data_IF_839922689995
#
_entry.id   IF_839922689995
#
_cell.length_a   1.000
_cell.length_b   1.000
_cell.length_c   1.000
_cell.angle_alpha   90.00
_cell.angle_beta   90.00
_cell.angle_gamma   90.00
#
_symmetry.space_group_name_H-M   'P 1'
#
loop_
_entity.id
_entity.type
_entity.pdbx_description
1 polymer ?
#
# COMPACT_ATOMS: atom_id res chain seq x y z
N UNK A 1 -15.98 -4.43 -33.32
CA UNK A 1 -16.30 -5.65 -32.64
C UNK A 1 -15.22 -5.25 -31.54
N UNK A 2 -16.15 -5.51 -30.17
CA UNK A 2 -15.32 -5.28 -29.37
C UNK A 2 -15.16 -6.54 -28.24
N UNK A 3 -13.44 -6.66 -28.44
CA UNK A 3 -13.12 -8.35 -28.15
C UNK A 3 -13.16 -8.12 -26.07
N UNK A 4 -14.29 -7.84 -25.78
CA UNK A 4 -14.54 -7.37 -23.97
C UNK A 4 -14.52 -8.83 -23.36
N UNK A 5 -14.33 -10.38 -23.98
CA UNK A 5 -15.17 -11.06 -23.66
C UNK A 5 -14.24 -12.60 -23.13
N UNK A 6 -13.33 -11.98 -22.43
CA UNK A 6 -12.76 -13.20 -21.26
C UNK A 6 -11.81 -12.93 -20.70
N UNK A 7 -11.88 -11.87 -19.73
CA UNK A 7 -11.10 -11.20 -18.66
C UNK A 7 -11.87 -11.80 -17.19
N UNK A 8 -11.40 -13.01 -16.59
CA UNK A 8 -12.04 -13.38 -15.11
C UNK A 8 -12.74 -11.65 -14.13
N UNK A 9 -11.88 -10.52 -14.33
CA UNK A 9 -12.70 -9.61 -14.05
C UNK A 9 -12.43 -7.99 -15.05
N UNK A 10 -13.14 -7.22 -14.41
CA UNK A 10 -13.25 -6.00 -15.22
C UNK A 10 -11.81 -4.94 -14.53
N UNK A 11 -10.34 -5.56 -14.63
CA UNK A 11 -9.28 -4.63 -14.10
C UNK A 11 -8.79 -3.95 -15.13
N UNK A 12 -8.11 -2.92 -15.50
CA UNK A 12 -7.69 -2.19 -16.24
C UNK A 12 -6.37 -2.16 -16.67
N UNK A 13 -5.75 -2.82 -15.53
CA UNK A 13 -4.51 -2.75 -15.71
C UNK A 13 -3.76 -4.39 -16.35
N UNK A 14 -4.85 -5.19 -16.67
CA UNK A 14 -5.01 -6.85 -17.20
C UNK A 14 -4.94 -6.49 -18.52
N UNK A 15 -4.44 -6.05 -19.17
CA UNK A 15 -3.86 -6.47 -20.69
C UNK A 15 -4.20 -7.93 -21.42
N UNK A 16 -3.68 -8.53 -20.59
CA UNK A 16 -3.78 -10.02 -21.28
C UNK A 16 -3.87 -11.14 -19.59
N UNK A 17 -5.34 -11.72 -20.41
CA UNK A 17 -6.04 -12.44 -18.72
C UNK A 17 -5.13 -13.63 -18.55
N UNK A 18 -4.70 -13.71 -17.88
CA UNK A 18 -4.16 -15.20 -17.63
C UNK A 18 -4.85 -16.46 -16.54
N UNK A 19 -5.91 -16.26 -15.73
CA UNK A 19 -6.84 -16.68 -14.96
C UNK A 19 -6.05 -16.84 -13.45
N UNK A 20 -5.25 -15.72 -13.32
CA UNK A 20 -4.17 -15.73 -12.31
C UNK A 20 -4.82 -16.49 -10.64
N UNK A 21 -4.51 -16.22 -9.70
CA UNK A 21 -5.03 -16.12 -8.30
C UNK A 21 -5.15 -15.03 -8.21
N UNK A 22 -6.29 -14.61 -6.86
CA UNK A 22 -7.18 -13.85 -6.72
C UNK A 22 -5.77 -12.77 -6.37
N UNK A 23 -5.15 -13.19 -5.24
CA UNK A 23 -3.82 -12.86 -4.97
C UNK A 23 -3.17 -11.80 -6.02
N UNK A 24 -3.22 -12.04 -7.15
CA UNK A 24 -2.34 -11.65 -8.36
C UNK A 24 -3.59 -10.46 -8.86
N UNK A 25 -4.42 -11.04 -9.17
CA UNK A 25 -6.19 -9.82 -9.39
C UNK A 25 -5.79 -8.79 -8.00
N UNK A 26 -6.17 -9.17 -6.92
CA UNK A 26 -5.65 -7.99 -6.11
C UNK A 26 -5.12 -6.51 -6.30
N UNK A 27 -3.95 -6.52 -6.75
CA UNK A 27 -3.10 -5.74 -7.54
C UNK A 27 -3.55 -4.68 -8.79
N UNK A 28 -4.11 -5.34 -9.28
CA UNK A 28 -4.94 -4.98 -10.47
C UNK A 28 -6.44 -4.41 -10.03
N UNK A 29 -6.89 -5.38 -9.29
CA UNK A 29 -8.54 -4.79 -8.68
C UNK A 29 -8.55 -3.78 -7.37
N UNK A 30 -7.41 -2.92 -7.06
CA UNK A 30 -7.23 -2.59 -5.94
C UNK A 30 -7.27 -0.56 -6.10
N UNK A 31 -7.86 -0.49 -7.01
CA UNK A 31 -7.83 1.03 -7.75
C UNK A 31 -7.27 1.74 -6.50
N UNK A 32 -8.00 1.36 -5.18
CA UNK A 32 -7.19 2.48 -4.25
C UNK A 32 -5.81 2.18 -3.61
N UNK A 33 -5.22 1.32 -4.05
CA UNK A 33 -3.64 1.57 -3.95
C UNK A 33 -3.07 1.84 -5.12
N UNK A 34 -3.46 1.21 -6.64
CA UNK A 34 -2.79 1.98 -7.60
C UNK A 34 -3.05 3.33 -7.87
N UNK A 35 -4.19 3.93 -7.28
CA UNK A 35 -4.44 5.49 -7.78
C UNK A 35 -3.91 6.03 -6.61
N UNK A 36 -3.22 5.45 -5.45
CA UNK A 36 -2.84 6.59 -4.42
C UNK A 36 -2.25 7.57 -4.65
N UNK A 37 -2.19 9.13 -4.66
CA UNK A 37 -1.46 9.63 -4.53
C UNK A 37 0.30 9.72 -4.01
N UNK A 38 1.23 9.14 -4.66
CA UNK A 38 2.84 9.35 -4.35
C UNK A 38 2.73 10.11 -3.52
N UNK A 39 3.44 9.87 -2.64
CA UNK A 39 3.53 11.09 -1.39
C UNK A 39 5.14 11.73 -1.85
N UNK A 40 5.12 12.83 -1.85
CA UNK A 40 6.78 13.67 -2.24
C UNK A 40 7.54 13.23 -1.08
N UNK A 41 8.84 13.49 -1.89
CA UNK A 41 10.05 12.96 -1.01
C UNK A 41 9.80 13.70 0.84
N UNK A 42 9.72 15.03 0.91
CA UNK A 42 9.11 15.85 1.57
C UNK A 42 8.27 15.23 2.78
N UNK A 43 6.79 14.67 2.28
CA UNK A 43 5.94 14.23 2.78
C UNK A 43 6.04 12.80 3.37
N UNK A 44 6.84 11.84 2.51
CA UNK A 44 7.40 11.11 3.20
C UNK A 44 8.01 11.08 4.04
N UNK A 45 9.49 12.09 4.68
CA UNK A 45 10.27 12.23 5.67
C UNK A 45 9.15 12.24 7.00
N UNK A 46 8.43 13.35 6.73
CA UNK A 46 7.58 13.84 7.71
C UNK A 46 6.70 12.79 8.16
N UNK A 47 5.85 11.79 7.49
CA UNK A 47 5.34 10.19 7.77
C UNK A 47 5.66 9.38 8.82
N UNK A 48 7.07 9.02 8.03
CA UNK A 48 8.42 8.08 9.09
C UNK A 48 8.61 8.72 10.32
N UNK A 49 8.79 10.24 10.32
CA UNK A 49 9.41 10.80 11.51
C UNK A 49 7.97 11.04 12.78
N UNK A 50 6.74 10.82 12.20
CA UNK A 50 5.44 10.94 12.91
C UNK A 50 5.53 9.78 13.27
N UNK A 51 5.69 8.83 12.58
CA UNK A 51 4.94 7.02 13.25
C UNK A 51 6.12 6.42 14.32
N UNK A 52 7.55 7.16 13.97
CA UNK A 52 8.51 6.88 14.87
C UNK A 52 8.28 7.52 15.96
N UNK A 53 8.09 8.14 16.31
CA UNK A 53 7.76 9.40 17.33
C UNK A 53 6.41 8.72 18.12
N UNK A 54 5.34 8.16 17.71
CA UNK A 54 4.35 7.35 17.95
C UNK A 54 5.31 6.16 18.72
N UNK A 55 6.04 5.90 18.26
CA UNK A 55 6.69 4.35 18.34
C UNK A 55 7.52 4.64 19.73
N UNK A 56 8.16 6.12 19.66
CA UNK A 56 8.90 6.07 20.91
C UNK A 56 8.25 6.56 22.23
N UNK A 57 7.62 5.24 22.83
CA UNK A 57 6.93 5.18 24.02
C UNK A 57 8.52 5.74 25.33
N UNK A 58 8.01 6.69 26.28
CA UNK A 58 8.89 6.63 27.18
C UNK A 58 9.92 5.62 27.73
N UNK A 59 10.95 5.75 27.37
CA UNK A 59 12.31 4.52 28.24
C UNK A 59 11.83 5.09 29.75
N UNK A 60 10.86 4.10 30.59
CA UNK A 60 10.60 3.62 31.87
C UNK A 60 12.27 4.21 32.35
N UNK A 61 12.83 5.71 32.83
CA UNK A 61 14.06 5.55 33.61
C UNK A 61 13.91 5.07 35.02
N UNK A 62 14.52 3.82 35.13
CA UNK A 62 14.75 3.66 36.25
C UNK A 62 15.78 4.08 36.73
N UNK A 63 15.69 5.24 37.33
CA UNK A 63 16.40 6.20 38.27
C UNK A 63 16.49 5.29 39.39
N UNK A 64 17.82 4.45 39.84
CA UNK A 64 18.10 3.82 40.92
C UNK A 64 19.03 5.28 41.86
N UNK A 65 18.20 5.36 42.46
CA UNK A 65 19.28 6.00 43.59
C UNK A 65 19.83 5.07 44.47
N UNK A 66 20.96 4.92 44.61
CA UNK A 66 21.86 4.17 45.32
C UNK A 66 23.20 4.88 45.35
#
# INVERSE_FOLDING_TARGET
MDNQTTKKHPCPDCTFCQWCSDDRCRLCLNRDACCRRKLSLAEQIELYNHLNALDAEPIATNDKAG
#
